data_IF_012642187230
#
_entry.id   IF_012642187230
#
_cell.length_a   1.000
_cell.length_b   1.000
_cell.length_c   1.000
_cell.angle_alpha   90.00
_cell.angle_beta   90.00
_cell.angle_gamma   90.00
#
_symmetry.space_group_name_H-M   'P 1'
#
loop_
_entity.id
_entity.type
_entity.pdbx_description
1 polymer ?
#
# COMPACT_ATOMS: atom_id res chain seq x y z
N UNK A 1 -5.56 -5.82 -8.98
CA UNK A 1 -5.92 -5.58 -8.18
C UNK A 1 -5.99 -4.05 -7.65
N UNK A 2 -6.48 -3.00 -6.89
CA UNK A 2 -6.79 -2.07 -6.25
C UNK A 2 -5.55 -1.57 -5.73
N UNK A 3 -4.89 -2.23 -4.88
CA UNK A 3 -3.94 -1.75 -3.73
C UNK A 3 -3.07 -2.37 -4.01
N UNK A 4 -1.67 -1.68 -4.10
CA UNK A 4 -0.43 -2.36 -4.24
C UNK A 4 0.45 -1.77 -3.12
N UNK A 5 1.25 -2.49 -2.66
CA UNK A 5 2.18 -1.94 -1.38
C UNK A 5 3.55 -2.38 -1.73
N UNK A 6 4.20 -1.37 -1.92
CA UNK A 6 5.72 -0.99 -2.63
C UNK A 6 6.74 -1.71 -1.17
N UNK A 7 7.38 -2.64 -0.92
CA UNK A 7 7.96 -2.84 0.10
C UNK A 7 9.35 -3.08 -0.06
N UNK A 8 10.11 -3.33 0.80
CA UNK A 8 11.47 -4.05 0.84
C UNK A 8 11.91 -4.78 2.37
N UNK A 9 13.02 -5.64 1.75
CA UNK A 9 13.40 -6.38 3.14
C UNK A 9 13.52 -5.83 4.59
N UNK A 10 13.47 -6.02 5.39
CA UNK A 10 13.82 -5.62 6.61
C UNK A 10 13.29 -4.29 6.93
N UNK A 11 12.38 -3.94 6.82
CA UNK A 11 11.24 -3.06 6.70
C UNK A 11 10.38 -3.18 7.90
N UNK A 12 10.47 -2.67 9.26
CA UNK A 12 9.44 -2.41 10.03
C UNK A 12 8.48 -1.51 9.94
N UNK A 13 7.93 -0.63 9.01
CA UNK A 13 7.28 -0.06 8.87
C UNK A 13 6.08 -1.10 7.70
N UNK A 14 6.94 -1.35 6.98
CA UNK A 14 6.34 -2.29 5.81
C UNK A 14 5.06 -3.12 6.62
N UNK A 15 5.85 -3.96 7.59
CA UNK A 15 5.37 -4.80 8.66
C UNK A 15 3.65 -4.21 8.87
N UNK A 16 4.11 -2.96 9.26
CA UNK A 16 3.17 -2.26 9.80
C UNK A 16 2.06 -1.76 9.36
N UNK A 17 2.67 -1.47 7.51
CA UNK A 17 1.65 -1.45 6.85
C UNK A 17 0.68 -2.41 6.57
N UNK A 18 1.49 -3.81 5.93
CA UNK A 18 0.70 -5.31 5.92
C UNK A 18 -0.27 -5.16 7.03
N UNK A 19 0.16 -5.26 8.36
CA UNK A 19 -0.98 -5.48 9.14
C UNK A 19 -2.02 -4.32 8.82
N UNK A 20 -2.05 -3.25 8.61
CA UNK A 20 -3.22 -2.03 8.76
C UNK A 20 -3.87 -2.64 7.43
N UNK A 21 -2.93 -3.01 6.02
CA UNK A 21 -3.95 -3.92 5.01
C UNK A 21 -4.71 -4.88 5.14
N UNK A 22 -4.38 -5.69 5.92
CA UNK A 22 -4.93 -7.07 6.39
C UNK A 22 -6.24 -6.62 7.19
N UNK A 23 -5.95 -5.90 7.90
CA UNK A 23 -7.56 -5.14 8.73
C UNK A 23 -8.48 -5.09 7.66
N UNK A 24 -7.57 -3.98 6.81
CA UNK A 24 -8.65 -3.36 5.73
C UNK A 24 -9.59 -4.36 5.20
N UNK A 25 -8.19 -5.67 4.15
CA UNK A 25 -9.15 -6.36 3.84
C UNK A 25 -10.33 -7.54 4.45
N UNK A 26 -10.03 -7.73 5.76
CA UNK A 26 -11.18 -8.19 6.73
C UNK A 26 -12.41 -7.34 6.49
N UNK A 27 -12.17 -6.60 6.30
CA UNK A 27 -13.54 -5.37 7.05
C UNK A 27 -14.37 -5.23 5.68
N UNK A 28 -12.97 -5.08 4.05
CA UNK A 28 -13.81 -4.29 2.82
C UNK A 28 -13.95 -5.65 2.20
N UNK A 29 -12.54 -6.44 2.44
CA UNK A 29 -12.81 -7.79 1.03
C UNK A 29 -12.38 -7.33 0.03
N UNK A 30 -11.34 -6.14 0.24
CA UNK A 30 -10.29 -5.79 -0.65
C UNK A 30 -8.70 -6.18 -0.06
N UNK A 31 -8.49 -6.82 -0.94
CA UNK A 31 -6.71 -7.40 -1.13
C UNK A 31 -5.77 -6.16 -1.59
N UNK A 32 -4.89 -6.99 -1.51
CA UNK A 32 -3.89 -6.23 -2.16
C UNK A 32 -2.38 -6.78 -2.85
N UNK A 33 -2.12 -6.66 -3.66
CA UNK A 33 -0.62 -7.11 -4.22
C UNK A 33 0.76 -6.32 -3.09
N UNK A 34 1.48 -7.12 -3.01
CA UNK A 34 2.96 -6.62 -2.49
C UNK A 34 4.40 -6.66 -3.56
N UNK A 35 4.52 -6.04 -3.52
CA UNK A 35 5.99 -5.85 -4.46
C UNK A 35 7.36 -5.16 -3.69
N UNK A 36 8.21 -5.90 -3.87
CA UNK A 36 9.51 -6.14 -3.09
C UNK A 36 10.20 -4.88 -4.24
N UNK A 37 10.46 -3.41 -4.19
CA UNK A 37 10.95 -2.87 -5.09
C UNK A 37 12.50 -2.98 -5.54
N UNK A 38 12.92 -3.79 -4.29
CA UNK A 38 14.95 -4.00 -4.54
C UNK A 38 15.20 -4.47 -5.62
N UNK A 39 14.13 -5.72 -6.26
CA UNK A 39 14.13 -6.33 -7.82
C UNK A 39 13.66 -5.32 -9.38
N UNK A 40 13.80 -4.35 -8.68
CA UNK A 40 13.43 -3.21 -9.66
C UNK A 40 14.36 -2.02 -9.93
N UNK A 41 15.24 -1.53 -10.22
CA UNK A 41 15.76 -0.65 -9.97
C UNK A 41 15.25 0.76 -10.12
N UNK A 42 13.72 0.89 -10.93
CA UNK A 42 13.70 2.22 -11.22
C UNK A 42 12.49 1.80 -10.01
N UNK A 43 11.88 1.23 -9.65
CA UNK A 43 10.94 1.05 -8.13
C UNK A 43 12.16 1.84 -7.28
N UNK A 44 12.97 1.27 -7.08
CA UNK A 44 13.93 1.51 -6.08
C UNK A 44 14.43 3.01 -6.32
N UNK A 45 14.37 3.65 -7.78
CA UNK A 45 14.46 4.89 -7.59
C UNK A 45 13.80 5.85 -7.25
N UNK A 46 12.75 5.37 -7.68
CA UNK A 46 11.46 6.49 -7.42
C UNK A 46 10.61 6.60 -5.89
N UNK A 47 10.92 5.26 -5.53
CA UNK A 47 10.17 4.59 -4.01
C UNK A 47 10.88 4.69 -2.60
N UNK A 48 12.37 4.22 -3.42
CA UNK A 48 13.07 3.84 -2.34
C UNK A 48 13.31 4.32 -0.77
N UNK A 49 12.96 6.07 -0.94
CA UNK A 49 13.05 6.55 0.04
C UNK A 49 12.02 7.05 1.54
N UNK A 50 10.40 6.35 0.71
CA UNK A 50 9.25 6.50 0.86
C UNK A 50 8.73 5.09 1.05
N UNK A 51 9.26 4.51 1.07
CA UNK A 51 8.67 2.40 1.45
C UNK A 51 8.57 2.80 2.83
N UNK A 52 7.15 1.94 3.37
CA UNK A 52 6.03 1.59 2.28
C UNK A 52 5.75 2.63 1.77
N UNK A 53 5.51 2.51 0.18
CA UNK A 53 4.31 3.01 -0.66
C UNK A 53 2.81 2.10 -0.90
N UNK A 54 1.66 2.86 -0.55
CA UNK A 54 0.48 2.20 -0.95
C UNK A 54 0.24 3.08 -2.29
N UNK A 55 0.00 1.93 -3.04
CA UNK A 55 -1.06 3.04 -4.05
C UNK A 55 -2.34 2.43 -4.36
N UNK A 56 -3.24 3.36 -5.11
CA UNK A 56 -4.80 3.04 -5.01
C UNK A 56 -5.27 2.95 -6.14
N UNK A 57 -5.61 2.44 -6.91
CA UNK A 57 -6.44 2.99 -8.51
C UNK A 57 -5.23 3.30 -9.03
N UNK A 58 -4.12 2.43 -9.20
CA UNK A 58 -2.37 3.90 -9.68
C UNK A 58 -2.00 4.48 -9.24
N UNK A 59 -2.79 5.40 -8.40
CA UNK A 59 -2.28 6.97 -7.86
C UNK A 59 -1.29 6.37 -6.32
N UNK A 60 -0.30 7.10 -5.87
CA UNK A 60 0.25 7.41 -4.88
C UNK A 60 -0.66 7.41 -4.13
N UNK A 61 -1.45 6.83 -2.69
CA UNK A 61 -2.08 6.78 -1.71
C UNK A 61 -1.51 7.36 -0.20
N UNK A 62 -0.44 6.83 -0.12
CA UNK A 62 0.36 7.40 1.16
C UNK A 62 1.66 6.43 1.39
N UNK A 63 2.45 7.21 2.03
CA UNK A 63 4.27 6.45 2.29
C UNK A 63 4.32 6.38 3.54
N UNK A 64 5.01 5.62 4.01
CA UNK A 64 5.51 5.23 5.30
C UNK A 64 4.65 4.85 6.63
N UNK A 65 3.50 4.89 6.20
CA UNK A 65 2.69 4.37 6.68
C UNK A 65 1.22 4.12 5.89
N UNK A 66 0.10 3.60 6.37
CA UNK A 66 -0.67 3.54 6.02
C UNK A 66 -1.94 3.86 6.99
N UNK A 67 -2.91 5.26 6.11
CA UNK A 67 -4.00 5.55 6.97
C UNK A 67 -5.04 4.95 6.97
N UNK A 68 -5.46 4.26 7.80
CA UNK A 68 -6.77 2.82 7.34
C UNK A 68 -7.95 3.62 7.35
N UNK A 69 -8.16 4.52 7.79
CA UNK A 69 -9.42 5.36 8.53
C UNK A 69 -9.37 6.07 6.37
N UNK A 70 -8.39 7.17 5.88
CA UNK A 70 -8.82 7.78 4.86
C UNK A 70 -8.76 6.71 3.78
N UNK A 71 -8.02 5.40 3.81
CA UNK A 71 -8.04 3.84 2.77
C UNK A 71 -9.29 3.76 3.32
N UNK A 72 -10.11 3.71 4.00
CA UNK A 72 -11.06 3.15 4.46
C UNK A 72 -12.68 3.54 3.84
N UNK A 73 -12.22 4.66 3.45
CA UNK A 73 -13.25 6.17 3.32
C UNK A 73 -13.04 5.91 1.92
N UNK A 74 -11.80 6.18 1.00
CA UNK A 74 -11.10 5.92 -0.11
C UNK A 74 -11.83 5.05 -0.72
N UNK A 75 -11.38 3.66 -0.25
CA UNK A 75 -12.01 2.67 -1.14
C UNK A 75 -13.50 2.56 -1.51
N UNK A 76 -14.05 2.92 -0.22
CA UNK A 76 -15.57 2.98 -0.21
C UNK A 76 -15.93 4.09 -1.85
N UNK A 77 -15.48 5.19 -1.63
CA UNK A 77 -15.67 6.22 -2.95
C UNK A 77 -15.89 5.80 -4.19
N UNK A 78 -14.47 4.97 -3.97
CA UNK A 78 -13.59 4.34 -5.09
C UNK A 78 -15.04 3.38 -6.11
N UNK A 79 -15.19 2.80 -5.24
CA UNK A 79 -16.19 1.45 -5.45
C UNK A 79 -17.56 2.49 -5.73
N UNK A 80 -17.95 3.55 -5.98
CA UNK A 80 -19.22 4.23 -6.55
C UNK A 80 -19.05 4.93 -7.60
N UNK A 81 -18.01 4.66 -7.82
CA UNK A 81 -17.84 5.51 -9.75
C UNK A 81 -17.86 4.56 -10.80
#
# INVERSE_FOLDING_TARGET
MRLTLYTRDGCHLCDDAKAVLERVRAATGEGYAEVDIATDPELTAEYGDRIPVLMLDGREHGYWRVEEARLLRDLEKGSAS
#
